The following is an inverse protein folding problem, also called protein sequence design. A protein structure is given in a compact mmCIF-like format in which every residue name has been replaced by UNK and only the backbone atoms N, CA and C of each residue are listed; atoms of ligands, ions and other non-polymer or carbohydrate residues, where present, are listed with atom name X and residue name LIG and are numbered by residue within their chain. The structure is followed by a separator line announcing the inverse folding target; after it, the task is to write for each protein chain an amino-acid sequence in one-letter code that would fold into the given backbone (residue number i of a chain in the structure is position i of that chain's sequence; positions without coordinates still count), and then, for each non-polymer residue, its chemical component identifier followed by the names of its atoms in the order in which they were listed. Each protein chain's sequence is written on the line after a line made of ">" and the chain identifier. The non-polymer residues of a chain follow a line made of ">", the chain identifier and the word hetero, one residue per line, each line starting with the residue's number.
data_IF_599881159132
#
_entry.id   IF_599881159132
#
_cell.length_a   1.000
_cell.length_b   1.000
_cell.length_c   1.000
_cell.angle_alpha   90.00
_cell.angle_beta   90.00
_cell.angle_gamma   90.00
#
_symmetry.space_group_name_H-M   'P 1'
#
loop_
_entity.id
_entity.type
_entity.pdbx_description
1 polymer ?
#
# COMPACT_ATOMS: atom_id res chain seq x y z
N UNK A 1 -22.55 3.42 12.56
CA UNK A 1 -22.57 1.58 12.93
C UNK A 1 -21.96 1.26 11.93
N UNK A 2 -20.19 0.06 12.37
CA UNK A 2 -19.33 -0.62 11.59
C UNK A 2 -20.12 -1.34 10.52
N UNK A 3 -20.40 -1.35 9.56
CA UNK A 3 -20.94 -2.28 8.72
C UNK A 3 -19.80 -3.52 8.13
N UNK A 4 -20.11 -4.75 8.61
CA UNK A 4 -18.95 -5.45 8.01
C UNK A 4 -19.03 -5.93 6.69
N UNK A 5 -18.58 -5.24 6.09
CA UNK A 5 -18.28 -5.71 4.53
C UNK A 5 -17.30 -6.61 4.62
N UNK A 6 -18.35 -7.52 3.49
CA UNK A 6 -17.39 -9.03 3.71
C UNK A 6 -16.78 -8.91 2.04
N UNK A 7 -15.14 -9.28 1.97
CA UNK A 7 -15.08 -9.69 0.58
C UNK A 7 -14.40 -8.54 -0.29
N UNK A 8 -14.88 -6.99 0.55
CA UNK A 8 -13.52 -5.86 -0.04
C UNK A 8 -12.51 -5.71 0.67
N UNK A 9 -11.57 -4.85 0.43
CA UNK A 9 -10.71 -4.50 0.61
C UNK A 9 -10.90 -3.18 1.57
N UNK A 10 -10.51 -3.09 2.55
CA UNK A 10 -10.89 -1.66 3.63
C UNK A 10 -10.23 -0.41 2.37
N UNK A 11 -11.25 0.65 2.50
CA UNK A 11 -10.94 1.69 2.11
C UNK A 11 -11.13 3.18 3.01
N UNK A 12 -10.65 4.08 2.81
CA UNK A 12 -10.89 5.52 3.61
C UNK A 12 -10.43 5.10 5.58
N UNK A 13 -11.62 4.97 5.94
CA UNK A 13 -12.14 5.26 7.36
C UNK A 13 -11.98 3.96 8.19
N UNK A 14 -12.63 3.04 7.02
CA UNK A 14 -12.78 1.50 7.42
C UNK A 14 -11.18 0.54 8.05
N UNK A 15 -10.55 1.08 9.10
CA UNK A 15 -9.70 0.70 9.11
C UNK A 15 -9.46 0.28 10.49
N UNK A 16 -9.37 -0.85 11.02
CA UNK A 16 -9.40 -0.92 12.31
C UNK A 16 -7.44 -0.83 13.26
N UNK A 17 -7.60 -0.04 13.89
CA UNK A 17 -7.03 0.87 14.44
C UNK A 17 -5.14 0.50 14.62
N UNK A 18 -4.89 0.42 13.03
CA UNK A 18 -3.35 0.52 12.43
C UNK A 18 -2.03 2.17 12.91
N UNK A 19 -2.46 2.94 13.67
CA UNK A 19 -2.13 4.17 13.47
C UNK A 19 -0.87 3.88 14.41
N UNK A 20 -0.32 3.29 14.98
CA UNK A 20 1.08 3.43 15.27
C UNK A 20 2.07 2.83 14.53
N UNK A 21 1.87 1.17 13.27
CA UNK A 21 2.14 0.82 12.59
C UNK A 21 2.47 1.47 10.98
N UNK A 22 1.00 2.22 11.05
CA UNK A 22 1.14 3.80 9.84
C UNK A 22 2.11 4.64 9.93
N UNK A 23 2.32 5.02 11.38
CA UNK A 23 3.43 5.87 11.68
C UNK A 23 4.33 5.58 11.60
N UNK A 24 5.17 3.95 11.89
CA UNK A 24 6.59 3.15 12.27
C UNK A 24 6.63 3.22 10.51
N UNK A 25 5.81 2.88 9.66
CA UNK A 25 5.58 2.76 8.36
C UNK A 25 6.46 3.77 7.94
N UNK A 26 5.97 4.87 7.99
CA UNK A 26 6.23 6.39 7.10
C UNK A 26 7.72 6.62 7.69
N UNK A 27 7.87 6.34 9.02
CA UNK A 27 9.37 6.95 9.54
C UNK A 27 10.15 6.43 8.60
N UNK A 28 9.90 4.78 8.70
CA UNK A 28 10.93 3.90 7.88
C UNK A 28 10.88 4.14 6.42
N UNK A 29 10.20 4.42 5.77
CA UNK A 29 9.80 5.16 3.93
C UNK A 29 10.95 6.73 4.17
N UNK A 30 11.22 6.85 4.79
CA UNK A 30 11.85 8.19 5.22
C UNK A 30 13.14 7.96 5.08
N UNK A 31 13.95 6.65 5.24
CA UNK A 31 15.20 6.41 5.17
C UNK A 31 15.40 5.10 4.69
N UNK A 32 14.14 4.41 4.14
CA UNK A 32 14.65 2.87 3.60
C UNK A 32 13.37 2.52 3.02
N UNK A 33 13.57 0.94 2.32
CA UNK A 33 12.06 0.25 2.10
C UNK A 33 11.42 -0.62 3.15
N UNK A 34 10.42 -0.90 3.04
CA UNK A 34 9.57 -1.33 4.03
C UNK A 34 9.23 -2.84 3.25
N UNK A 35 9.39 -4.08 3.86
CA UNK A 35 9.18 -5.38 3.13
C UNK A 35 7.74 -6.07 4.70
N UNK A 36 6.79 -6.02 4.05
CA UNK A 36 5.78 -6.37 5.02
C UNK A 36 5.19 -7.79 4.61
N UNK A 37 5.40 -8.59 6.02
CA UNK A 37 5.29 -9.82 6.31
C UNK A 37 4.40 -10.65 7.03
N UNK A 38 3.23 -11.05 6.82
CA UNK A 38 1.98 -11.22 7.45
C UNK A 38 1.64 -12.54 6.81
N UNK A 39 0.75 -13.28 7.46
CA UNK A 39 -0.39 -14.60 6.87
C UNK A 39 -1.55 -13.78 5.90
N UNK A 40 -1.77 -14.81 4.96
CA UNK A 40 -2.78 -13.99 3.94
C UNK A 40 -4.14 -13.86 4.88
N UNK A 41 -4.94 -12.83 4.43
CA UNK A 41 -5.93 -11.70 5.02
C UNK A 41 -5.38 -10.99 6.08
N UNK A 42 -4.31 -10.65 6.29
CA UNK A 42 -3.90 -10.04 7.70
C UNK A 42 -3.88 -8.52 8.01
N UNK A 43 -4.74 -7.81 6.53
CA UNK A 43 -4.74 -6.60 6.21
C UNK A 43 -3.14 -5.71 5.73
N UNK A 44 -2.31 -6.56 5.09
CA UNK A 44 -1.30 -6.17 4.07
C UNK A 44 -1.64 -5.34 3.36
N UNK A 45 -2.12 -5.59 2.08
CA UNK A 45 -3.04 -4.84 1.36
C UNK A 45 -3.90 -3.62 1.57
N UNK A 46 -4.53 -3.67 2.39
CA UNK A 46 -5.05 -2.43 3.11
C UNK A 46 -4.26 -1.14 3.88
N UNK A 47 -3.35 -1.74 4.41
CA UNK A 47 -2.10 -0.68 4.77
C UNK A 47 -1.75 -0.32 3.64
N UNK A 48 -1.03 -0.90 3.07
CA UNK A 48 -0.79 -0.20 1.68
C UNK A 48 -1.86 0.73 1.22
N UNK A 49 -3.28 0.47 0.73
CA UNK A 49 -3.74 1.32 0.33
C UNK A 49 -4.03 2.48 1.45
N UNK A 50 -4.07 2.40 2.58
CA UNK A 50 -4.37 3.35 3.63
C UNK A 50 -3.11 4.39 3.37
N UNK A 51 -1.54 3.83 2.77
CA UNK A 51 -0.50 4.78 2.87
C UNK A 51 -1.20 5.98 1.32
N UNK A 52 -1.56 5.15 0.49
CA UNK A 52 -1.78 5.42 -1.13
C UNK A 52 -3.04 6.55 -1.00
N UNK A 53 -4.28 6.24 -0.32
CA UNK A 53 -5.21 7.12 0.03
C UNK A 53 -4.62 8.64 0.74
N UNK A 54 -3.43 8.55 1.84
CA UNK A 54 -3.61 9.18 2.60
C UNK A 54 -2.11 10.16 2.35
N UNK A 55 -1.26 10.28 1.72
CA UNK A 55 -0.13 10.63 0.93
C UNK A 55 0.27 11.48 1.87
N UNK A 56 1.89 11.60 2.93
CA UNK A 56 2.39 12.78 3.47
C UNK A 56 3.57 13.26 2.54
N UNK A 57 3.55 14.62 2.65
CA UNK A 57 4.47 15.63 2.27
C UNK A 57 5.63 15.04 2.01
N UNK A 58 6.39 15.21 0.95
CA UNK A 58 7.31 14.42 0.63
C UNK A 58 7.38 13.12 -0.17
N UNK A 59 6.12 12.68 -0.43
CA UNK A 59 5.77 11.39 -0.93
C UNK A 59 5.01 11.40 -2.29
N UNK A 60 5.06 10.70 -3.25
CA UNK A 60 4.25 10.56 -4.24
C UNK A 60 3.73 8.93 -4.10
N UNK A 61 2.55 8.19 -3.52
CA UNK A 61 2.29 6.91 -3.75
C UNK A 61 2.25 6.49 -4.94
N UNK A 62 2.75 5.41 -5.58
CA UNK A 62 2.65 4.71 -6.71
C UNK A 62 1.89 3.31 -5.98
N UNK A 63 0.66 2.62 -6.74
CA UNK A 63 0.85 1.42 -5.93
C UNK A 63 0.68 0.58 -7.52
N UNK A 64 1.43 -0.37 -7.47
CA UNK A 64 1.54 -1.57 -8.90
C UNK A 64 1.26 -2.77 -7.88
N UNK A 65 0.48 -3.70 -8.76
CA UNK A 65 0.32 -4.92 -8.75
C UNK A 65 1.20 -5.67 -9.89
N UNK A 66 2.21 -6.88 -8.94
CA UNK A 66 3.42 -7.62 -9.78
C UNK A 66 2.83 -8.58 -10.07
N UNK A 67 1.81 -9.45 -9.67
CA UNK A 67 1.68 -10.73 -9.65
C UNK A 67 1.47 -11.02 -10.85
N UNK A 68 0.91 -10.28 -11.91
CA UNK A 68 0.62 -10.50 -13.38
C UNK A 68 1.84 -10.43 -14.40
N UNK A 69 3.22 -9.75 -13.61
CA UNK A 69 4.46 -9.33 -14.46
C UNK A 69 5.09 -10.26 -14.62
N UNK A 70 5.46 -10.81 -15.74
CA UNK A 70 6.26 -12.32 -16.08
C UNK A 70 7.99 -11.89 -16.25
N UNK A 71 8.47 -10.22 -16.20
CA UNK A 71 9.69 -10.17 -16.85
C UNK A 71 9.81 -8.85 -16.36
N UNK A 72 11.47 -8.39 -16.02
CA UNK A 72 11.71 -7.50 -15.68
C UNK A 72 11.67 -6.12 -16.94
N UNK A 73 11.44 -6.36 -18.14
CA UNK A 73 11.49 -5.23 -18.83
C UNK A 73 9.88 -4.95 -18.59
N UNK A 74 9.08 -5.96 -18.90
CA UNK A 74 7.50 -5.19 -18.52
C UNK A 74 7.66 -4.68 -17.00
N UNK A 75 8.21 -4.93 -16.13
CA UNK A 75 8.31 -4.36 -14.49
C UNK A 75 8.71 -2.82 -14.90
N UNK A 76 10.07 -2.47 -15.59
CA UNK A 76 10.15 -1.27 -15.62
C UNK A 76 9.44 -0.28 -16.37
N UNK A 77 8.39 -1.21 -17.41
CA UNK A 77 7.81 -0.42 -17.92
C UNK A 77 6.66 0.31 -17.23
N UNK A 78 5.97 -0.88 -16.68
CA UNK A 78 4.95 -0.34 -15.99
C UNK A 78 4.75 0.40 -14.49
N UNK A 79 6.10 0.52 -14.36
CA UNK A 79 6.83 1.17 -13.24
C UNK A 79 6.59 2.96 -13.89
N UNK A 80 7.31 2.73 -14.96
CA UNK A 80 7.89 4.49 -15.49
C UNK A 80 5.69 4.89 -16.10
N UNK A 81 5.15 4.36 -16.52
CA UNK A 81 3.97 4.24 -16.92
C UNK A 81 3.28 5.33 -15.48
N UNK A 82 3.15 4.67 -14.24
CA UNK A 82 2.93 5.19 -13.23
C UNK A 82 3.48 6.26 -12.76
N UNK A 83 4.55 6.44 -13.11
CA UNK A 83 5.76 7.78 -12.47
C UNK A 83 5.38 8.77 -13.55
N UNK A 84 4.88 8.61 -14.36
CA UNK A 84 4.67 10.02 -15.62
C UNK A 84 2.77 10.36 -15.62
N UNK A 85 2.22 9.38 -15.09
CA UNK A 85 0.75 10.22 -14.79
C UNK A 85 0.55 10.79 -13.77
#
# INVERSE_FOLDING_TARGET
>A
MAELVVGSLPRGDDYFDQKALIEEVWGRLRKDSVLLVAPRRFGKTGLMFRLLDAPRAGFRPVYLDVESIDNPANFIIEVLARLLH
#
